data_IF_082929933092
#
_entry.id   IF_082929933092
#
_cell.length_a   1.000
_cell.length_b   1.000
_cell.length_c   1.000
_cell.angle_alpha   90.00
_cell.angle_beta   90.00
_cell.angle_gamma   90.00
#
_symmetry.space_group_name_H-M   'P 1'
#
loop_
_entity.id
_entity.type
_entity.pdbx_description
1 polymer ?
#
# COMPACT_ATOMS: atom_id res chain seq x y z
N UNK A 1 -2.02 -5.53 -7.76
CA UNK A 1 -3.61 -6.66 -8.64
C UNK A 1 -2.10 -6.92 -10.10
N UNK A 2 -2.31 -6.38 -11.09
CA UNK A 2 -1.96 -6.68 -12.51
C UNK A 2 -0.40 -7.57 -12.35
N UNK A 3 0.32 -7.81 -11.10
CA UNK A 3 1.36 -9.03 -10.85
C UNK A 3 0.53 -9.95 -10.39
N UNK A 4 -0.31 -9.89 -9.33
CA UNK A 4 -1.22 -11.25 -9.01
C UNK A 4 -1.94 -11.94 -9.92
N UNK A 5 -2.77 -10.61 -10.82
CA UNK A 5 -3.54 -11.86 -11.86
C UNK A 5 -2.79 -12.20 -12.91
N UNK A 6 -1.10 -12.01 -13.36
CA UNK A 6 -0.92 -12.46 -14.33
C UNK A 6 0.21 -14.11 -13.78
N UNK A 7 0.17 -13.53 -12.62
CA UNK A 7 0.83 -15.01 -11.74
C UNK A 7 -0.22 -15.91 -12.38
N UNK A 8 -1.52 -15.64 -11.07
CA UNK A 8 -2.55 -16.76 -11.48
C UNK A 8 -2.92 -17.33 -12.82
N UNK A 9 -2.92 -16.52 -13.78
CA UNK A 9 -2.93 -16.90 -14.98
C UNK A 9 -1.46 -18.04 -15.61
N UNK A 10 -0.56 -17.26 -14.76
CA UNK A 10 0.44 -18.50 -15.67
C UNK A 10 0.37 -19.80 -14.69
N UNK A 11 0.04 -19.66 -13.37
CA UNK A 11 -0.76 -21.25 -12.91
C UNK A 11 -1.67 -21.94 -13.37
N UNK A 12 -2.75 -21.10 -13.34
CA UNK A 12 -4.12 -21.66 -13.99
C UNK A 12 -3.21 -22.32 -15.82
N UNK A 13 -2.49 -21.66 -16.61
CA UNK A 13 -1.77 -22.58 -17.63
C UNK A 13 -0.85 -23.10 -17.54
N UNK A 14 -0.52 -23.56 -16.05
CA UNK A 14 0.27 -24.83 -15.68
C UNK A 14 1.82 -24.29 -15.89
N UNK A 15 2.03 -23.19 -16.31
CA UNK A 15 3.58 -22.49 -17.09
C UNK A 15 4.40 -22.25 -15.67
N UNK A 16 3.80 -22.01 -14.37
CA UNK A 16 4.77 -21.93 -13.21
C UNK A 16 3.83 -23.08 -12.38
N UNK A 17 5.18 -23.29 -11.26
CA UNK A 17 4.20 -23.88 -9.72
C UNK A 17 3.94 -22.21 -8.78
N UNK A 18 2.49 -22.94 -7.74
CA UNK A 18 1.81 -21.91 -6.93
C UNK A 18 3.27 -21.32 -6.23
N UNK A 19 4.28 -22.28 -5.84
CA UNK A 19 5.43 -22.11 -5.01
C UNK A 19 6.27 -20.95 -5.11
N UNK A 20 6.38 -21.43 -7.00
CA UNK A 20 7.25 -20.24 -7.44
C UNK A 20 6.55 -18.59 -7.22
N UNK A 21 5.72 -18.26 -7.78
CA UNK A 21 4.13 -17.31 -7.52
C UNK A 21 4.44 -16.55 -6.29
N UNK A 22 4.70 -17.36 -5.21
CA UNK A 22 4.89 -17.34 -3.90
C UNK A 22 6.01 -16.36 -3.76
N UNK A 23 7.09 -17.21 -3.90
CA UNK A 23 8.66 -16.27 -4.06
C UNK A 23 8.65 -15.14 -4.81
N UNK A 24 7.82 -15.02 -5.59
CA UNK A 24 7.90 -14.08 -6.87
C UNK A 24 7.32 -12.78 -6.30
N UNK A 25 5.82 -12.92 -5.19
CA UNK A 25 5.37 -11.82 -4.51
C UNK A 25 6.15 -11.31 -3.35
N UNK A 26 6.93 -12.23 -2.55
CA UNK A 26 7.97 -11.84 -1.35
C UNK A 26 9.05 -11.27 -1.99
N UNK A 27 9.23 -11.41 -3.22
CA UNK A 27 10.76 -10.58 -3.60
C UNK A 27 9.84 -9.26 -4.14
N UNK A 28 8.62 -9.34 -4.60
CA UNK A 28 8.09 -8.09 -4.90
C UNK A 28 7.73 -7.35 -3.69
N UNK A 29 7.48 -7.56 -3.10
CA UNK A 29 7.30 -7.08 -1.56
C UNK A 29 8.53 -6.55 -1.05
N UNK A 30 9.28 -6.91 -1.00
CA UNK A 30 10.65 -6.19 -0.58
C UNK A 30 11.24 -5.23 -2.18
N UNK A 31 11.48 -5.80 -3.16
CA UNK A 31 11.70 -4.25 -3.74
C UNK A 31 10.98 -3.35 -4.26
N UNK A 32 9.70 -3.24 -3.52
CA UNK A 32 8.73 -2.28 -3.61
C UNK A 32 8.90 -0.90 -2.40
N UNK A 33 9.12 -1.92 -1.74
CA UNK A 33 9.69 -1.19 -0.17
C UNK A 33 10.80 -0.35 -0.46
N UNK A 34 11.62 -0.89 -0.78
CA UNK A 34 13.25 -0.47 -0.76
C UNK A 34 13.27 0.74 -2.07
N UNK A 35 12.25 0.67 -2.96
CA UNK A 35 12.24 1.46 -4.04
C UNK A 35 11.33 2.81 -3.71
N UNK A 36 10.22 2.73 -2.89
CA UNK A 36 9.31 3.79 -2.30
C UNK A 36 10.49 4.55 -1.62
N UNK A 37 11.18 3.84 -0.38
CA UNK A 37 11.59 4.71 0.53
C UNK A 37 13.27 5.24 -0.19
N UNK A 38 13.92 4.68 -1.12
CA UNK A 38 14.58 5.13 -1.87
C UNK A 38 14.62 6.64 -2.60
N UNK A 39 13.23 6.29 -3.87
CA UNK A 39 13.57 6.94 -4.99
C UNK A 39 12.69 8.12 -4.58
N UNK A 40 10.96 7.68 -3.83
CA UNK A 40 10.28 8.57 -3.76
C UNK A 40 10.56 9.44 -2.54
N UNK A 41 10.57 11.21 -3.64
CA UNK A 41 10.81 11.95 -2.16
C UNK A 41 9.72 13.13 -2.65
N UNK A 42 8.45 12.79 -3.28
CA UNK A 42 7.13 13.05 -2.99
C UNK A 42 5.95 13.53 -2.36
N UNK A 43 5.62 15.19 -1.27
CA UNK A 43 5.55 15.24 -0.02
C UNK A 43 3.70 15.32 -0.31
N UNK A 44 2.92 14.95 0.36
CA UNK A 44 1.28 15.03 0.14
C UNK A 44 0.95 15.28 1.36
N UNK A 45 -0.39 16.65 1.53
CA UNK A 45 -1.05 16.87 3.13
C UNK A 45 -2.15 16.61 3.11
N UNK A 46 -2.71 16.09 3.79
CA UNK A 46 -4.47 16.00 3.56
C UNK A 46 -4.94 16.66 4.71
N UNK A 47 -6.19 16.97 4.80
CA UNK A 47 -7.51 17.45 5.40
C UNK A 47 -8.79 16.41 5.35
N UNK A 48 -9.35 15.71 6.57
CA UNK A 48 -11.01 15.65 6.27
C UNK A 48 -11.20 15.13 7.82
N UNK A 49 -12.39 14.65 7.94
CA UNK A 49 -13.24 14.18 9.11
C UNK A 49 -13.31 13.04 9.33
N UNK A 50 -12.50 12.05 9.82
CA UNK A 50 -12.56 11.18 10.65
C UNK A 50 -13.62 10.20 11.08
N UNK A 51 -14.22 9.59 10.15
CA UNK A 51 -15.12 8.70 10.87
C UNK A 51 -15.00 7.45 11.56
N UNK A 52 -14.24 6.65 11.51
CA UNK A 52 -14.14 5.99 12.32
C UNK A 52 -12.26 5.45 12.19
N UNK A 53 -11.69 4.79 13.07
CA UNK A 53 -10.03 4.03 13.47
C UNK A 53 -10.00 2.98 13.89
N UNK A 54 -9.45 2.07 13.53
CA UNK A 54 -9.11 0.46 13.88
C UNK A 54 -7.33 0.60 14.26
N UNK A 55 -7.05 0.05 15.45
CA UNK A 55 -5.69 -0.48 15.57
C UNK A 55 -5.69 -1.57 15.72
N UNK A 56 -5.30 -2.79 15.36
CA UNK A 56 -5.01 -4.28 15.72
C UNK A 56 -3.92 -4.59 14.29
N UNK A 57 -2.95 -5.71 15.26
CA UNK A 57 -1.50 -6.46 14.73
C UNK A 57 -1.13 -5.57 14.20
N UNK A 58 -0.36 -4.01 14.96
CA UNK A 58 0.38 -2.75 14.53
C UNK A 58 -0.29 -2.28 12.88
N UNK A 59 -1.48 -2.38 12.51
CA UNK A 59 -1.91 -1.94 11.80
C UNK A 59 -2.90 -0.76 12.41
N UNK A 60 -2.50 0.09 11.51
CA UNK A 60 -3.81 1.58 11.75
C UNK A 60 -5.03 1.56 10.42
N UNK A 61 -6.08 1.59 10.70
CA UNK A 61 -7.00 1.65 9.96
C UNK A 61 -7.71 2.87 9.77
N UNK A 62 -7.85 4.18 9.04
CA UNK A 62 -8.85 5.18 9.39
C UNK A 62 -9.59 5.00 8.04
N UNK A 63 -10.99 5.66 8.31
CA UNK A 63 -11.55 5.74 7.35
C UNK A 63 -12.13 7.64 7.40
N UNK A 64 -11.65 8.00 6.70
CA UNK A 64 -11.75 9.29 6.85
C UNK A 64 -13.21 9.83 5.61
N UNK A 65 -13.81 11.28 5.95
CA UNK A 65 -14.54 11.75 4.96
C UNK A 65 -13.73 13.36 4.45
N UNK A 66 -14.96 13.70 3.19
CA UNK A 66 -14.65 14.66 2.66
C UNK A 66 -13.22 15.17 2.56
N UNK A 67 -12.00 14.63 2.17
CA UNK A 67 -10.46 14.37 2.31
C UNK A 67 -10.57 15.25 0.91
N UNK A 68 -9.54 15.80 1.11
CA UNK A 68 -8.69 16.92 0.25
C UNK A 68 -7.23 17.06 0.53
N UNK A 69 -6.58 16.10 -0.45
CA UNK A 69 -5.06 15.98 -0.55
C UNK A 69 -4.59 17.21 -1.13
N UNK A 70 -3.37 17.52 -1.24
CA UNK A 70 -2.56 18.38 -1.46
C UNK A 70 -0.88 17.70 -1.71
N UNK A 71 -1.04 18.15 -3.08
CA UNK A 71 0.64 17.73 -3.60
C UNK A 71 1.22 19.02 -3.81
N UNK A 72 2.85 19.00 -3.77
CA UNK A 72 3.59 20.27 -3.81
C UNK A 72 3.74 20.57 -5.46
N UNK A 73 3.46 19.78 -6.54
CA UNK A 73 3.00 20.39 -7.74
C UNK A 73 1.91 19.78 -8.69
N UNK A 74 0.78 19.65 -8.11
CA UNK A 74 -0.17 18.63 -8.56
C UNK A 74 -1.82 19.68 -8.31
N UNK A 75 -2.37 19.81 -8.77
CA UNK A 75 -3.69 20.41 -8.68
C UNK A 75 -4.54 19.12 -7.09
N UNK A 76 -4.96 20.38 -6.12
CA UNK A 76 -5.72 19.33 -4.90
C UNK A 76 -6.64 18.44 -5.49
N UNK A 77 -6.62 17.12 -4.67
CA UNK A 77 -7.45 15.90 -5.20
C UNK A 77 -8.46 16.28 -4.17
N UNK A 78 -10.01 15.83 -4.40
CA UNK A 78 -11.20 15.73 -3.40
C UNK A 78 -11.45 14.19 -3.46
N UNK A 79 -11.81 13.76 -2.34
CA UNK A 79 -12.73 12.54 -2.22
C UNK A 79 -13.70 12.53 -0.94
N UNK A 80 -14.99 11.85 -1.21
CA UNK A 80 -16.09 11.91 -0.28
C UNK A 80 -15.27 11.11 0.85
N UNK A 81 -14.61 9.94 0.71
CA UNK A 81 -14.09 9.01 1.26
C UNK A 81 -13.54 8.23 1.31
N UNK A 82 -11.89 8.19 2.17
CA UNK A 82 -11.01 7.58 1.69
C UNK A 82 -10.84 6.57 2.95
N UNK A 83 -9.88 5.48 2.92
CA UNK A 83 -9.27 3.97 3.49
C UNK A 83 -8.07 4.24 3.46
N UNK A 84 -7.66 4.68 4.49
CA UNK A 84 -6.00 5.14 4.94
C UNK A 84 -5.76 3.36 5.68
N UNK A 85 -4.81 2.69 5.09
CA UNK A 85 -3.85 1.73 5.66
C UNK A 85 -2.19 1.33 6.26
N UNK A 86 -2.16 1.91 7.46
CA UNK A 86 -0.93 2.11 7.38
C UNK A 86 -0.26 0.60 8.25
N UNK A 87 0.95 0.45 8.08
CA UNK A 87 1.67 -0.25 8.90
C UNK A 87 2.91 0.14 9.71
N UNK A 88 3.33 -0.28 10.90
CA UNK A 88 4.27 0.55 12.08
C UNK A 88 5.56 0.22 10.69
N UNK A 89 6.28 1.34 11.02
CA UNK A 89 7.66 1.32 9.62
C UNK A 89 8.74 0.48 10.63
N UNK A 90 8.81 0.13 11.50
CA UNK A 90 9.29 -0.65 12.75
C UNK A 90 9.47 -1.94 11.80
N UNK A 91 11.02 -2.96 11.79
CA UNK A 91 10.98 -3.47 11.52
C UNK A 91 10.55 -5.10 12.60
N UNK A 92 9.99 -6.40 12.25
CA UNK A 92 9.94 -7.25 13.52
C UNK A 92 11.03 -7.26 14.01
N UNK A 93 10.73 -7.39 15.34
CA UNK A 93 12.08 -7.27 15.64
C UNK A 93 13.17 -5.98 16.28
N UNK A 94 12.70 -4.90 16.21
CA UNK A 94 13.24 -3.72 16.26
C UNK A 94 12.65 -3.29 17.69
N UNK A 95 13.44 -2.87 18.82
CA UNK A 95 12.85 -2.37 19.78
C UNK A 95 12.94 -0.83 20.19
#
# INVERSE_FOLDING_TARGET
MALTDALDDLISEQRIAPQLAMKILANFDRSITEVLADRVKARLSFKGHLDTYRFCDEVWTFLIKDVTFKMESTQQVTADRVKIVSCNSKRPGET
#
